data_IF_025783267038
#
_entry.id   IF_025783267038
#
_cell.length_a   1.000
_cell.length_b   1.000
_cell.length_c   1.000
_cell.angle_alpha   90.00
_cell.angle_beta   90.00
_cell.angle_gamma   90.00
#
_symmetry.space_group_name_H-M   'P 1'
#
loop_
_entity.id
_entity.type
_entity.pdbx_description
1 polymer ?
#
# COMPACT_ATOMS: atom_id res chain seq x y z
N UNK A 1 20.71 -15.70 -12.62
CA UNK A 1 20.26 -14.06 -12.80
C UNK A 1 19.14 -13.59 -12.61
N UNK A 2 17.95 -14.48 -13.58
CA UNK A 2 16.38 -14.12 -13.66
C UNK A 2 15.89 -14.20 -12.80
N UNK A 3 15.83 -15.34 -11.59
CA UNK A 3 15.43 -15.37 -10.09
C UNK A 3 15.61 -14.01 -8.74
N UNK A 4 17.37 -13.41 -9.50
CA UNK A 4 17.69 -12.67 -8.04
C UNK A 4 16.75 -10.97 -8.58
N UNK A 5 16.86 -10.89 -10.12
CA UNK A 5 16.21 -9.32 -10.28
C UNK A 5 14.95 -9.72 -9.78
N UNK A 6 13.80 -10.79 -10.36
CA UNK A 6 12.72 -10.70 -10.12
C UNK A 6 12.24 -10.41 -8.76
N UNK A 7 12.99 -11.36 -7.56
CA UNK A 7 13.10 -11.28 -6.23
C UNK A 7 13.90 -9.74 -5.92
N UNK A 8 14.41 -8.87 -6.39
CA UNK A 8 14.52 -7.30 -6.22
C UNK A 8 13.79 -6.85 -6.42
N UNK A 9 12.72 -6.88 -7.56
CA UNK A 9 11.12 -6.37 -7.82
C UNK A 9 10.30 -7.00 -6.99
N UNK A 10 10.01 -7.85 -5.94
CA UNK A 10 9.23 -8.27 -4.86
C UNK A 10 9.98 -7.19 -3.76
N UNK A 11 11.15 -7.20 -3.24
CA UNK A 11 11.29 -6.53 -1.82
C UNK A 11 11.56 -4.90 -2.45
N UNK A 12 11.03 -4.69 -3.66
CA UNK A 12 11.11 -3.60 -3.85
C UNK A 12 9.25 -3.08 -3.69
N UNK A 13 8.10 -3.67 -4.20
CA UNK A 13 7.22 -3.57 -3.58
C UNK A 13 6.80 -4.00 -2.28
N UNK A 14 7.50 -4.64 -1.28
CA UNK A 14 6.89 -4.47 -0.19
C UNK A 14 7.63 -3.06 0.42
N UNK A 15 8.64 -2.45 -0.07
CA UNK A 15 8.89 -0.87 0.08
C UNK A 15 7.51 0.07 -0.64
N UNK A 16 7.11 -0.02 -1.36
CA UNK A 16 6.27 0.56 -1.95
C UNK A 16 4.99 0.59 -1.27
N UNK A 17 4.78 -0.63 -0.34
CA UNK A 17 3.50 -1.17 0.23
C UNK A 17 3.55 -0.46 1.25
N UNK A 18 4.54 -0.46 2.12
CA UNK A 18 5.06 0.06 2.95
C UNK A 18 4.94 1.91 3.15
N UNK A 19 6.02 1.97 2.62
CA UNK A 19 5.96 3.55 1.83
C UNK A 19 4.29 4.31 1.59
N UNK A 20 3.37 3.63 1.02
CA UNK A 20 2.62 4.18 0.81
C UNK A 20 1.29 4.40 1.48
N UNK A 21 1.55 3.10 2.74
CA UNK A 21 0.70 3.23 3.89
C UNK A 21 1.20 4.08 4.79
N UNK A 22 2.30 4.11 5.17
CA UNK A 22 2.71 5.18 6.46
C UNK A 22 2.45 6.44 6.34
N UNK A 23 2.72 6.91 5.10
CA UNK A 23 2.52 8.30 4.60
C UNK A 23 1.06 8.71 4.87
N UNK A 24 0.02 7.73 5.04
CA UNK A 24 -1.56 8.35 5.69
C UNK A 24 -1.16 9.02 7.00
N UNK A 25 -0.26 8.64 7.76
CA UNK A 25 -0.69 9.26 8.73
C UNK A 25 -0.20 10.63 9.33
N UNK A 26 0.99 11.19 8.68
CA UNK A 26 0.99 12.40 8.27
C UNK A 26 0.45 13.72 7.11
N UNK A 27 0.24 12.79 6.34
CA UNK A 27 -0.83 13.54 5.89
C UNK A 27 -2.26 14.01 5.92
N UNK A 28 -3.24 13.05 6.96
CA UNK A 28 -4.25 13.73 7.86
C UNK A 28 -4.24 14.63 8.43
N UNK A 29 -3.39 15.12 9.21
CA UNK A 29 -3.34 16.56 9.61
C UNK A 29 -3.31 17.89 8.64
N UNK A 30 -2.84 17.66 7.65
CA UNK A 30 -2.77 18.68 6.71
C UNK A 30 -4.29 18.76 5.58
N UNK A 31 -5.00 17.25 5.95
CA UNK A 31 -5.91 17.54 5.10
C UNK A 31 -7.17 18.33 6.26
N UNK A 32 -6.84 17.76 7.65
CA UNK A 32 -7.88 18.93 8.40
C UNK A 32 -8.05 19.94 8.36
N UNK A 33 -6.73 20.46 8.23
CA UNK A 33 -6.19 22.06 8.15
C UNK A 33 -7.12 22.73 6.85
N UNK A 34 -6.63 21.41 5.81
CA UNK A 34 -7.38 22.22 4.56
C UNK A 34 -8.15 22.00 3.79
N UNK A 35 -9.59 21.60 4.79
CA UNK A 35 -10.77 21.75 4.54
C UNK A 35 -11.51 21.47 5.95
N UNK A 36 -10.72 21.97 7.04
CA UNK A 36 -11.57 22.39 8.39
C UNK A 36 -12.42 21.03 8.82
N UNK A 37 -12.10 20.42 9.11
CA UNK A 37 -12.48 19.17 9.36
C UNK A 37 -12.21 18.85 11.07
N UNK A 38 -13.92 18.57 11.56
CA UNK A 38 -13.81 17.63 12.68
C UNK A 38 -13.27 16.41 12.81
N UNK A 39 -12.54 16.42 13.91
CA UNK A 39 -11.71 15.19 14.09
C UNK A 39 -12.01 13.50 14.26
N UNK A 40 -13.61 13.84 14.15
CA UNK A 40 -14.21 12.52 14.13
C UNK A 40 -14.43 12.39 12.21
N UNK A 41 -14.56 13.48 11.41
CA UNK A 41 -14.32 13.33 10.62
C UNK A 41 -12.64 13.21 9.58
N UNK A 42 -12.18 13.25 10.67
CA UNK A 42 -10.45 13.44 10.48
C UNK A 42 -9.89 11.66 10.35
N UNK A 43 -10.87 11.45 11.56
CA UNK A 43 -10.64 10.03 12.04
C UNK A 43 -11.01 8.67 10.90
N UNK A 44 -11.99 8.90 10.21
CA UNK A 44 -12.49 8.07 8.93
C UNK A 44 -11.84 8.09 7.97
N UNK A 45 -10.67 8.89 7.40
CA UNK A 45 -10.04 8.60 6.24
C UNK A 45 -9.19 8.00 6.87
N UNK A 46 -8.46 7.81 7.60
CA UNK A 46 -7.43 6.29 8.06
C UNK A 46 -8.03 5.05 8.16
N UNK A 47 -9.55 5.17 9.05
CA UNK A 47 -10.16 4.27 9.05
C UNK A 47 -10.93 3.62 7.45
N UNK A 48 -11.23 4.12 6.62
CA UNK A 48 -11.61 3.79 5.55
C UNK A 48 -10.39 3.16 4.77
N UNK A 49 -8.84 3.44 4.85
CA UNK A 49 -8.13 2.52 4.56
C UNK A 49 -7.77 1.20 5.03
N UNK A 50 -7.94 1.19 6.36
CA UNK A 50 -7.74 0.14 6.59
C UNK A 50 -8.82 -0.68 7.14
N UNK A 51 -10.36 -0.39 6.79
CA UNK A 51 -11.32 -0.87 6.64
C UNK A 51 -11.33 -1.69 5.47
N UNK A 52 -10.80 -1.12 4.04
CA UNK A 52 -10.60 -1.56 3.34
C UNK A 52 -9.69 -2.92 2.66
N UNK A 53 -8.73 -2.06 3.84
CA UNK A 53 -7.38 -3.51 3.69
C UNK A 53 -7.86 -4.56 4.44
N UNK A 54 -8.18 -4.60 5.68
CA UNK A 54 -9.69 -6.30 6.20
C UNK A 54 -10.17 -6.23 5.30
N UNK A 55 -11.15 -5.68 4.96
CA UNK A 55 -12.09 -6.33 3.90
C UNK A 55 -11.87 -7.01 2.83
N UNK A 56 -10.92 -6.47 2.25
CA UNK A 56 -10.68 -7.32 0.87
C UNK A 56 -9.16 -8.37 1.20
N UNK A 57 -8.54 -8.10 2.67
CA UNK A 57 -7.56 -9.32 2.52
C UNK A 57 -8.38 -11.02 2.01
N UNK A 58 -9.61 -11.49 2.78
CA UNK A 58 -10.48 -12.55 2.48
C UNK A 58 -10.47 -12.55 1.07
N UNK A 59 -11.23 -11.99 0.51
CA UNK A 59 -11.49 -11.79 -1.27
C UNK A 59 -9.67 -11.46 -1.92
N UNK A 60 -8.88 -10.85 -1.52
CA UNK A 60 -7.81 -11.27 -1.99
C UNK A 60 -7.00 -12.71 -2.06
N UNK A 61 -7.07 -13.14 -0.92
CA UNK A 61 -7.05 -14.50 -0.82
C UNK A 61 -7.54 -15.31 -2.49
N UNK A 62 -8.81 -15.68 -2.04
CA UNK A 62 -9.61 -16.18 -3.02
C UNK A 62 -8.86 -16.02 -5.10
N UNK A 63 -8.87 -14.78 -5.19
CA UNK A 63 -8.64 -14.46 -6.14
C UNK A 63 -6.82 -14.74 -6.48
N UNK A 64 -6.05 -14.65 -6.06
CA UNK A 64 -4.95 -14.96 -5.80
C UNK A 64 -5.05 -17.16 -5.97
N UNK A 65 -5.71 -17.46 -5.69
CA UNK A 65 -6.06 -18.88 -6.34
C UNK A 65 -6.56 -19.48 -7.12
N UNK A 66 -7.37 -18.18 -7.46
CA UNK A 66 -8.26 -18.37 -8.73
C UNK A 66 -7.47 -18.10 -9.86
N UNK A 67 -7.05 -17.18 -9.87
CA UNK A 67 -5.96 -15.86 -11.14
C UNK A 67 -5.13 -16.01 -10.88
N UNK A 68 -4.49 -16.49 -10.01
CA UNK A 68 -2.71 -16.25 -9.40
C UNK A 68 -2.27 -15.03 -8.80
N UNK A 69 -1.02 -14.84 -8.49
CA UNK A 69 -0.23 -14.11 -7.64
C UNK A 69 0.17 -12.56 -8.33
N UNK A 70 0.78 -12.77 -9.90
CA UNK A 70 1.02 -11.73 -10.98
C UNK A 70 -0.24 -11.04 -11.10
N UNK A 71 -1.79 -11.67 -11.74
CA UNK A 71 -2.75 -11.29 -12.13
C UNK A 71 -2.91 -9.86 -11.28
N UNK A 72 -3.21 -10.45 -9.78
CA UNK A 72 -3.83 -9.73 -8.75
C UNK A 72 -2.79 -8.81 -8.57
N UNK A 73 -1.33 -8.91 -8.48
CA UNK A 73 -0.71 -7.65 -8.32
C UNK A 73 -0.58 -6.46 -9.04
N UNK A 74 -0.87 -7.12 -10.40
CA UNK A 74 -1.34 -5.97 -11.50
C UNK A 74 -2.61 -5.34 -11.41
N UNK A 75 -4.03 -6.13 -10.89
CA UNK A 75 -5.13 -5.48 -10.45
C UNK A 75 -4.82 -4.43 -9.20
N UNK A 76 -4.24 -4.96 -8.61
CA UNK A 76 -3.75 -4.21 -7.27
C UNK A 76 -2.99 -3.07 -8.09
N UNK A 77 -2.04 -2.94 -8.03
CA UNK A 77 -1.73 -2.10 -8.81
C UNK A 77 -2.23 -0.55 -9.46
N UNK A 78 -3.48 -1.24 -10.66
CA UNK A 78 -4.38 -0.89 -11.31
C UNK A 78 -5.41 0.15 -10.31
N UNK A 79 -5.89 -1.11 -9.14
CA UNK A 79 -6.59 0.26 -8.37
C UNK A 79 -6.46 1.20 -7.59
N UNK A 80 -4.95 0.62 -6.88
CA UNK A 80 -4.00 1.70 -6.29
C UNK A 80 -3.88 3.24 -6.81
N UNK A 81 -3.88 2.78 -8.11
CA UNK A 81 -3.43 4.09 -9.26
C UNK A 81 -4.87 5.02 -9.46
N UNK A 82 -6.29 3.97 -9.12
CA UNK A 82 -7.35 4.62 -10.19
C UNK A 82 -7.66 5.66 -8.35
N UNK A 83 -6.83 4.89 -7.17
CA UNK A 83 -7.47 5.61 -6.26
C UNK A 83 -6.91 7.22 -5.91
N UNK A 84 -5.49 6.86 -6.22
CA UNK A 84 -5.01 7.88 -5.89
C UNK A 84 -4.71 9.09 -7.22
N UNK A 85 -5.93 8.91 -8.30
CA UNK A 85 -5.82 9.57 -9.43
C UNK A 85 -7.17 10.35 -8.94
N UNK A 86 -7.56 10.07 -8.15
CA UNK A 86 -9.23 9.94 -7.91
C UNK A 86 -8.88 11.67 -6.38
N UNK A 87 -7.67 10.87 -5.89
CA UNK A 87 -7.13 11.93 -4.70
C UNK A 87 -7.14 13.13 -5.59
N UNK A 88 -6.23 12.73 -5.99
CA UNK A 88 -5.48 14.10 -7.09
C UNK A 88 -6.65 15.28 -7.82
N UNK A 89 -7.48 14.25 -8.71
CA UNK A 89 -8.51 15.29 -9.46
C UNK A 89 -9.37 16.32 -8.46
N UNK A 90 -10.15 15.39 -7.73
CA UNK A 90 -10.80 16.10 -7.02
C UNK A 90 -11.32 16.48 -5.23
N UNK A 91 -10.40 17.46 -5.05
CA UNK A 91 -10.31 17.71 -3.91
C UNK A 91 -11.55 18.08 -2.58
N UNK A 92 -11.99 17.14 -2.49
CA UNK A 92 -13.28 17.13 -1.36
C UNK A 92 -13.10 15.57 -0.44
N UNK A 93 -13.47 15.78 0.52
CA UNK A 93 -13.73 14.55 1.78
C UNK A 93 -14.35 13.67 1.24
N UNK A 94 -15.48 13.47 0.64
CA UNK A 94 -16.07 12.22 -0.12
C UNK A 94 -15.09 11.35 -0.84
N UNK A 95 -14.26 11.93 -1.83
CA UNK A 95 -13.28 11.74 -2.50
C UNK A 95 -11.94 11.15 -2.02
N UNK A 96 -11.61 11.86 -1.18
CA UNK A 96 -10.13 11.22 -0.24
C UNK A 96 -10.55 10.30 0.77
N UNK A 97 -12.12 9.86 1.11
CA UNK A 97 -12.60 8.70 1.95
C UNK A 97 -12.46 7.22 0.60
N UNK A 98 -13.03 7.61 -0.71
CA UNK A 98 -13.08 6.86 -1.18
C UNK A 98 -12.00 6.62 -2.18
N UNK A 99 -11.14 7.36 -2.59
CA UNK A 99 -9.71 6.80 -2.88
C UNK A 99 -8.74 6.35 -1.49
N UNK A 100 -9.26 6.76 -0.84
CA UNK A 100 -8.05 5.86 1.00
C UNK A 100 -8.82 4.42 0.62
N UNK A 101 -10.21 4.52 0.24
CA UNK A 101 -10.57 2.78 0.10
C UNK A 101 -10.23 2.00 -0.84
N UNK A 102 -10.16 2.63 -1.88
CA UNK A 102 -9.51 1.65 -3.17
C UNK A 102 -7.79 1.48 -2.96
N UNK A 103 -7.21 2.45 -2.32
CA UNK A 103 -6.23 2.39 -2.34
C UNK A 103 -5.68 1.02 -0.81
N UNK A 104 -6.04 1.61 -0.16
CA UNK A 104 -6.48 0.21 0.91
C UNK A 104 -6.73 -0.86 0.66
N UNK A 105 -7.82 -1.06 -0.63
CA UNK A 105 -8.11 -2.48 -0.96
C UNK A 105 -7.01 -3.32 -2.12
N UNK A 106 -6.45 -2.02 -2.69
CA UNK A 106 -5.09 -2.42 -3.45
C UNK A 106 -3.86 -2.65 -2.70
N UNK A 107 -3.73 -1.91 -1.74
CA UNK A 107 -2.80 -3.10 -1.02
C UNK A 107 -2.68 -4.06 -0.27
N UNK A 108 -4.05 -4.30 0.31
CA UNK A 108 -4.50 -5.62 0.56
C UNK A 108 -3.88 -6.66 -0.27
N UNK A 109 -4.63 -6.55 -1.63
CA UNK A 109 -4.42 -7.66 -2.31
C UNK A 109 -2.92 -7.16 -2.79
N UNK A 110 -2.17 -6.97 -2.55
CA UNK A 110 -0.57 -6.60 -3.12
C UNK A 110 -0.01 -7.16 -1.88
N UNK A 111 -0.50 -7.32 -0.55
CA UNK A 111 0.29 -7.96 0.88
C UNK A 111 -0.14 -9.30 0.53
N UNK A 112 -1.85 -9.91 0.01
CA UNK A 112 -1.80 -11.07 0.37
C UNK A 112 -0.67 -12.06 -0.60
N UNK A 113 -0.95 -11.03 -2.23
CA UNK A 113 0.19 -12.17 -3.32
C UNK A 113 1.14 -11.77 -3.15
N UNK A 114 1.96 -11.08 -2.42
CA UNK A 114 3.27 -10.35 -2.17
C UNK A 114 4.65 -11.67 -1.53
N UNK A 115 4.10 -12.70 -0.60
CA UNK A 115 4.65 -13.59 -0.21
C UNK A 115 4.63 -14.80 -0.78
N UNK A 116 3.35 -15.60 -1.20
CA UNK A 116 3.24 -16.54 -2.21
C UNK A 116 4.18 -16.09 -3.63
N UNK A 117 3.89 -15.36 -4.33
CA UNK A 117 4.67 -15.07 -5.20
C UNK A 117 6.62 -15.24 -5.05
N UNK A 118 6.93 -14.38 -3.63
CA UNK A 118 8.22 -14.11 -3.27
C UNK A 118 8.35 -15.82 -2.96
N UNK A 119 7.49 -16.95 -2.50
CA UNK A 119 7.79 -18.07 -2.50
C UNK A 119 7.93 -18.83 -4.05
N UNK A 120 7.75 -18.24 -4.67
CA UNK A 120 7.19 -19.42 -6.38
C UNK A 120 9.01 -18.58 -7.11
N UNK A 121 9.43 -17.50 -6.96
CA UNK A 121 9.98 -16.66 -7.25
C UNK A 121 11.23 -16.92 -6.77
N UNK A 122 11.53 -17.17 -5.14
CA UNK A 122 13.00 -16.90 -5.03
C UNK A 122 13.04 -18.61 -4.46
N UNK A 123 12.38 -19.44 -4.56
CA UNK A 123 12.53 -21.00 -4.31
C UNK A 123 11.92 -20.65 -2.49
N UNK A 124 11.51 -22.51 -2.51
CA UNK A 124 11.19 -22.74 -1.32
C UNK A 124 12.41 -22.43 0.11
N UNK A 125 13.66 -23.06 -0.56
CA UNK A 125 15.00 -22.98 0.61
C UNK A 125 15.21 -21.71 0.77
N UNK A 126 15.00 -20.29 0.15
CA UNK A 126 15.43 -19.00 0.36
C UNK A 126 14.27 -18.16 0.84
N UNK A 127 13.42 -19.17 0.98
CA UNK A 127 12.32 -18.56 1.17
C UNK A 127 12.17 -17.50 2.78
N UNK A 128 12.56 -17.93 3.57
CA UNK A 128 12.43 -17.42 4.94
C UNK A 128 13.35 -16.68 4.66
N UNK A 129 14.89 -16.63 4.18
CA UNK A 129 15.56 -15.36 3.69
C UNK A 129 15.10 -14.21 3.42
N UNK A 130 14.41 -14.67 2.32
CA UNK A 130 13.69 -13.53 0.97
C UNK A 130 12.76 -12.53 1.51
N UNK A 131 11.83 -13.51 2.56
CA UNK A 131 10.92 -13.33 3.77
C UNK A 131 11.46 -11.73 4.83
N UNK A 132 12.42 -12.36 5.67
CA UNK A 132 12.94 -11.45 6.38
C UNK A 132 13.57 -10.21 5.77
N UNK A 133 14.11 -10.15 4.49
CA UNK A 133 14.50 -9.33 3.36
C UNK A 133 13.56 -8.54 3.39
N UNK A 134 12.08 -8.90 2.50
CA UNK A 134 11.39 -8.17 2.38
C UNK A 134 10.59 -7.45 3.69
N UNK A 135 10.54 -8.04 4.90
CA UNK A 135 10.44 -7.24 6.03
C UNK A 135 11.20 -6.03 6.18
N UNK A 136 12.66 -5.83 6.09
CA UNK A 136 13.52 -5.34 6.50
C UNK A 136 12.97 -3.90 5.23
N UNK A 137 12.65 -4.25 4.05
CA UNK A 137 12.63 -3.17 3.68
C UNK A 137 11.21 -3.03 3.58
N UNK A 138 10.20 -3.44 3.98
CA UNK A 138 8.80 -2.96 4.42
C UNK A 138 9.61 -1.55 5.67
N UNK A 139 10.19 -2.43 6.81
CA UNK A 139 10.48 -1.34 8.18
C UNK A 139 11.11 -0.27 7.43
N UNK A 140 12.50 -0.21 6.58
CA UNK A 140 12.87 0.98 6.15
C UNK A 140 11.64 2.04 5.45
N UNK A 141 10.93 1.15 4.50
CA UNK A 141 10.23 2.67 3.81
C UNK A 141 8.98 2.90 4.95
N UNK A 142 8.50 2.12 5.92
CA UNK A 142 7.84 2.81 7.16
C UNK A 142 8.59 3.96 8.09
N UNK A 143 9.56 4.24 8.30
CA UNK A 143 10.61 4.46 8.67
C UNK A 143 11.18 6.27 7.99
N UNK A 144 11.37 6.08 6.66
CA UNK A 144 11.46 6.97 5.68
C UNK A 144 10.53 7.94 4.65
N UNK A 145 9.06 6.83 4.80
CA UNK A 145 7.79 7.70 4.46
C UNK A 145 7.40 9.03 5.02
N UNK A 146 7.51 8.57 6.14
CA UNK A 146 7.14 10.03 7.13
C UNK A 146 8.13 11.15 7.08
N UNK A 147 9.15 11.20 6.94
CA UNK A 147 10.79 11.95 7.05
C UNK A 147 10.85 12.43 5.48
N UNK A 148 10.36 11.58 4.69
CA UNK A 148 10.43 12.49 3.36
C UNK A 148 8.64 13.50 2.77
N UNK A 149 7.95 12.99 3.40
CA UNK A 149 6.46 14.02 3.98
C UNK A 149 7.05 15.03 4.68
N UNK A 150 7.77 15.39 5.70
CA UNK A 150 7.78 16.50 6.59
C UNK A 150 9.19 17.26 5.52
N UNK A 151 9.64 16.94 4.86
CA UNK A 151 10.84 17.32 4.07
C UNK A 151 10.21 17.98 3.00
N UNK A 152 9.09 17.39 2.41
CA UNK A 152 8.43 18.00 1.46
C UNK A 152 7.22 19.33 1.46
N UNK A 153 7.11 18.93 2.72
CA UNK A 153 6.25 19.86 3.61
C UNK A 153 6.70 21.12 3.85
N UNK A 154 7.77 21.18 4.15
CA UNK A 154 8.70 22.28 5.40
C UNK A 154 9.52 23.03 4.10
N UNK A 155 9.06 22.31 2.67
CA UNK A 155 9.74 23.22 1.64
C UNK A 155 8.83 23.69 0.88
N UNK A 156 7.81 23.29 0.67
CA UNK A 156 6.41 24.01 -0.39
C UNK A 156 5.77 25.19 0.77
#
# INVERSE_FOLDING_TARGET
>A
MRSIFLVGIILFVFFVISFLTNIIGPLVPDIINAFNLSLSMAAFLPFSFFLAYGVMSIPSGFLVEYIGEKKVMVIAFFISFLGALIFSINPNYLFYFLSLFLIGSGMAMLQVSINPLLRIIGGEKEFAFNSVLGQLFFGLASFISPLIYSYLITRL
#
